data_IF_434777944265
#
_entry.id   IF_434777944265
#
_cell.length_a   1.000
_cell.length_b   1.000
_cell.length_c   1.000
_cell.angle_alpha   90.00
_cell.angle_beta   90.00
_cell.angle_gamma   90.00
#
_symmetry.space_group_name_H-M   'P 1'
#
loop_
_entity.id
_entity.type
_entity.pdbx_description
1 polymer ?
#
# COMPACT_ATOMS: atom_id res chain seq x y z
N UNK A 1 -0.37 -31.95 -21.44
CA UNK A 1 -0.57 -31.81 -22.68
C UNK A 1 -1.22 -29.91 -23.13
N UNK A 2 -0.87 -29.25 -22.75
CA UNK A 2 -1.04 -27.76 -23.40
C UNK A 2 -1.28 -27.92 -24.88
N UNK A 3 -2.21 -27.71 -25.45
CA UNK A 3 -2.72 -27.18 -26.62
C UNK A 3 -1.85 -25.90 -27.01
N UNK A 4 -1.11 -26.02 -28.45
CA UNK A 4 -1.05 -24.53 -28.80
C UNK A 4 -2.24 -23.72 -29.12
N UNK A 5 -1.58 -22.78 -28.71
CA UNK A 5 -2.70 -21.49 -29.10
C UNK A 5 -2.76 -21.26 -30.33
N UNK A 6 -4.03 -21.54 -30.39
CA UNK A 6 -4.44 -21.32 -31.82
C UNK A 6 -4.66 -19.81 -32.47
N UNK A 7 -3.79 -19.39 -33.46
CA UNK A 7 -3.84 -18.40 -34.05
C UNK A 7 -3.21 -18.03 -33.80
N UNK A 8 -1.68 -16.66 -34.32
CA UNK A 8 -1.45 -15.50 -34.43
C UNK A 8 -2.11 -13.82 -34.35
N UNK A 9 -3.20 -14.25 -33.19
CA UNK A 9 -4.27 -13.03 -33.13
C UNK A 9 -3.49 -11.52 -32.62
N UNK A 10 -3.48 -10.71 -34.18
CA UNK A 10 -3.12 -9.36 -33.66
C UNK A 10 -2.74 -8.95 -32.61
N UNK A 11 -1.78 -8.49 -31.82
CA UNK A 11 -1.61 -7.35 -30.53
C UNK A 11 -2.32 -6.46 -30.73
N UNK A 12 -3.32 -6.23 -29.70
CA UNK A 12 -4.28 -4.90 -29.75
C UNK A 12 -3.46 -4.00 -30.24
N UNK A 13 -4.31 -3.07 -31.16
CA UNK A 13 -3.13 -1.44 -31.60
C UNK A 13 -3.40 -0.85 -30.19
N UNK A 14 -2.33 0.21 -29.51
CA UNK A 14 -2.10 1.07 -28.50
C UNK A 14 -3.65 1.44 -27.88
N UNK A 15 -3.91 2.22 -29.06
CA UNK A 15 -5.38 2.70 -28.13
C UNK A 15 -6.66 1.99 -28.25
N UNK A 16 -7.13 0.77 -28.16
CA UNK A 16 -7.63 0.58 -28.33
C UNK A 16 -7.72 -0.54 -26.83
N UNK A 17 -6.11 -1.17 -26.28
CA UNK A 17 -5.56 -1.45 -25.31
C UNK A 17 -5.98 -0.50 -24.18
N UNK A 18 -5.83 0.89 -24.44
CA UNK A 18 -6.14 2.28 -23.59
C UNK A 18 -7.58 2.08 -23.18
N UNK A 19 -8.85 1.42 -23.82
CA UNK A 19 -9.74 1.84 -24.01
C UNK A 19 -10.33 1.25 -22.50
N UNK A 20 -10.21 0.13 -21.70
CA UNK A 20 -10.74 -0.17 -20.33
C UNK A 20 -9.88 0.30 -19.85
N UNK A 21 -8.23 0.15 -19.58
CA UNK A 21 -7.80 1.69 -18.85
C UNK A 21 -7.99 3.12 -18.46
N UNK A 22 -8.37 3.71 -19.76
CA UNK A 22 -8.68 5.08 -19.25
C UNK A 22 -10.48 4.82 -18.91
N UNK A 23 -11.32 3.84 -19.15
CA UNK A 23 -12.48 4.05 -18.50
C UNK A 23 -12.21 3.65 -16.74
N UNK A 24 -11.79 3.07 -16.67
CA UNK A 24 -11.45 2.31 -15.00
C UNK A 24 -10.64 3.98 -14.62
N UNK A 25 -10.07 4.57 -15.03
CA UNK A 25 -9.26 5.75 -14.79
C UNK A 25 -10.83 6.92 -14.17
N UNK A 26 -11.37 7.13 -15.25
CA UNK A 26 -12.59 7.71 -15.36
C UNK A 26 -13.51 7.18 -14.42
N UNK A 27 -13.79 6.12 -14.70
CA UNK A 27 -14.70 5.51 -13.39
C UNK A 27 -14.33 5.52 -11.61
N UNK A 28 -12.87 5.66 -12.05
CA UNK A 28 -12.58 5.20 -10.31
C UNK A 28 -12.79 6.80 -9.64
N UNK A 29 -12.43 7.49 -10.93
CA UNK A 29 -11.97 9.46 -10.08
C UNK A 29 -13.92 9.90 -9.97
N UNK A 30 -15.32 8.98 -10.82
CA UNK A 30 -16.26 9.46 -10.80
C UNK A 30 -16.67 8.55 -9.75
N UNK A 31 -16.19 7.75 -9.07
CA UNK A 31 -16.74 7.33 -7.93
C UNK A 31 -16.33 7.65 -6.75
N UNK A 32 -14.56 8.41 -6.65
CA UNK A 32 -13.96 8.83 -5.48
C UNK A 32 -14.65 10.22 -5.65
N UNK A 33 -14.83 11.16 -6.54
CA UNK A 33 -14.86 12.56 -6.54
C UNK A 33 -15.99 12.97 -6.25
N UNK A 34 -17.16 12.95 -7.34
CA UNK A 34 -18.22 13.20 -6.99
C UNK A 34 -19.48 12.59 -6.49
N UNK A 35 -19.10 11.29 -6.40
CA UNK A 35 -19.95 10.46 -5.56
C UNK A 35 -19.70 9.99 -3.62
N UNK A 36 -18.41 10.73 -3.55
CA UNK A 36 -18.20 9.81 -2.62
C UNK A 36 -19.59 10.16 -0.91
N UNK A 37 -20.28 11.02 -1.52
CA UNK A 37 -21.36 11.09 -0.31
C UNK A 37 -21.91 9.47 -0.24
N UNK A 38 -22.05 9.00 -1.62
CA UNK A 38 -23.22 8.13 -1.74
C UNK A 38 -22.66 6.58 -0.97
N UNK A 39 -21.12 6.75 -0.43
CA UNK A 39 -20.20 5.69 -0.24
C UNK A 39 -19.81 4.54 -1.61
N UNK A 40 -20.19 4.91 -2.51
CA UNK A 40 -20.45 4.18 -3.05
C UNK A 40 -18.78 3.18 -3.58
N UNK A 41 -19.00 1.95 -3.00
CA UNK A 41 -17.87 0.84 -3.22
C UNK A 41 -17.17 0.99 -4.80
N UNK A 42 -15.51 0.89 -4.64
CA UNK A 42 -14.52 1.12 -5.72
C UNK A 42 -15.03 -0.51 -6.93
N UNK A 43 -15.49 -1.21 -6.05
CA UNK A 43 -15.99 -2.49 -6.58
C UNK A 43 -16.89 -2.22 -7.90
N UNK A 44 -17.49 -1.45 -8.06
CA UNK A 44 -18.35 -0.70 -9.29
C UNK A 44 -17.89 -0.54 -9.99
N UNK A 45 -16.71 0.01 -10.15
CA UNK A 45 -15.78 0.70 -10.99
C UNK A 45 -14.84 -0.53 -11.39
N UNK A 46 -14.84 -1.15 -10.55
CA UNK A 46 -13.71 -2.37 -11.07
C UNK A 46 -14.70 -3.43 -11.76
N UNK A 47 -16.20 -3.66 -11.02
CA UNK A 47 -16.85 -4.25 -12.21
C UNK A 47 -16.99 -4.18 -13.67
N UNK A 48 -17.16 -3.02 -13.84
CA UNK A 48 -18.05 -2.02 -14.71
C UNK A 48 -16.45 -2.17 -15.69
N UNK A 49 -15.45 -1.36 -15.46
CA UNK A 49 -13.77 -1.61 -16.30
C UNK A 49 -13.68 -2.98 -16.68
N UNK A 50 -14.25 -4.05 -15.92
CA UNK A 50 -13.78 -5.67 -16.47
C UNK A 50 -15.15 -6.27 -18.17
N UNK A 51 -16.06 -5.26 -17.38
CA UNK A 51 -17.49 -5.51 -18.46
C UNK A 51 -16.40 -4.94 -19.51
N UNK A 52 -16.07 -3.76 -19.63
CA UNK A 52 -15.64 -3.33 -21.07
C UNK A 52 -14.21 -3.87 -21.67
N UNK A 53 -13.40 -4.13 -20.20
CA UNK A 53 -12.44 -4.98 -20.99
C UNK A 53 -12.71 -6.39 -22.11
N UNK A 54 -13.73 -6.96 -21.15
CA UNK A 54 -14.52 -8.02 -21.79
C UNK A 54 -14.91 -8.01 -23.37
N UNK A 55 -16.07 -6.62 -22.97
CA UNK A 55 -16.49 -6.37 -24.62
C UNK A 55 -15.37 -5.63 -25.82
N UNK A 56 -14.07 -4.95 -25.44
CA UNK A 56 -13.08 -5.12 -25.86
C UNK A 56 -12.70 -6.35 -26.33
N UNK A 57 -12.54 -7.32 -25.39
CA UNK A 57 -12.04 -8.22 -25.88
C UNK A 57 -12.53 -9.10 -27.06
N UNK A 58 -14.00 -9.26 -27.03
CA UNK A 58 -14.93 -9.73 -27.81
C UNK A 58 -14.69 -9.37 -28.67
N UNK A 59 -14.95 -7.78 -29.17
CA UNK A 59 -14.13 -6.83 -30.65
C UNK A 59 -13.46 -7.27 -31.20
N UNK A 60 -11.85 -7.68 -30.41
CA UNK A 60 -10.81 -7.90 -31.08
C UNK A 60 -10.98 -9.75 -31.17
N UNK A 61 -12.25 -10.03 -31.50
CA UNK A 61 -11.92 -11.53 -31.57
C UNK A 61 -11.96 -12.74 -30.70
N UNK A 62 -11.36 -12.39 -29.50
CA UNK A 62 -11.38 -13.38 -28.49
C UNK A 62 -12.51 -14.07 -28.02
N UNK A 63 -12.86 -15.28 -27.90
CA UNK A 63 -14.42 -15.92 -27.43
C UNK A 63 -14.07 -16.08 -25.99
N UNK A 64 -15.28 -16.15 -25.53
CA UNK A 64 -15.55 -16.35 -24.07
C UNK A 64 -14.47 -16.50 -23.35
N UNK A 65 -14.46 -18.40 -23.47
CA UNK A 65 -13.51 -18.93 -22.74
C UNK A 65 -12.11 -18.45 -22.28
N UNK A 66 -11.42 -17.98 -23.58
CA UNK A 66 -10.21 -17.25 -23.52
C UNK A 66 -10.45 -16.15 -22.58
N UNK A 67 -11.43 -15.23 -22.91
CA UNK A 67 -11.45 -14.21 -21.39
C UNK A 67 -11.63 -14.89 -20.09
N UNK A 68 -12.53 -15.93 -19.99
CA UNK A 68 -12.75 -16.42 -18.80
C UNK A 68 -10.94 -17.10 -18.21
N UNK A 69 -10.89 -17.52 -19.25
CA UNK A 69 -9.40 -18.33 -18.72
C UNK A 69 -8.35 -16.93 -18.09
N UNK A 70 -8.59 -15.64 -18.69
CA UNK A 70 -7.66 -14.64 -18.40
C UNK A 70 -7.95 -14.07 -16.90
N UNK A 71 -9.38 -14.03 -16.46
CA UNK A 71 -10.33 -13.77 -15.34
C UNK A 71 -9.87 -14.54 -14.52
N UNK A 72 -9.55 -16.11 -14.71
CA UNK A 72 -9.18 -17.21 -13.86
C UNK A 72 -7.91 -16.81 -13.25
N UNK A 73 -7.06 -16.59 -14.60
CA UNK A 73 -5.56 -15.94 -14.36
C UNK A 73 -5.51 -15.08 -13.01
N UNK A 74 -6.00 -13.83 -13.81
CA UNK A 74 -6.01 -12.75 -12.56
C UNK A 74 -6.47 -12.85 -11.33
N UNK A 75 -7.38 -13.96 -10.97
CA UNK A 75 -7.78 -14.14 -9.28
C UNK A 75 -6.39 -14.98 -9.10
N UNK A 76 -6.01 -15.74 -9.30
CA UNK A 76 -4.94 -16.61 -9.10
C UNK A 76 -3.87 -16.01 -8.98
N UNK A 77 -3.29 -14.65 -9.41
CA UNK A 77 -2.55 -13.96 -8.94
C UNK A 77 -3.26 -12.74 -7.81
N UNK A 78 -4.27 -12.71 -7.55
CA UNK A 78 -5.03 -11.94 -6.04
C UNK A 78 -5.22 -12.86 -5.34
N UNK A 79 -5.31 -14.26 -5.67
CA UNK A 79 -5.40 -14.92 -4.05
C UNK A 79 -4.14 -15.61 -3.79
N UNK A 80 -2.68 -15.20 -3.93
CA UNK A 80 -1.50 -14.64 -3.16
C UNK A 80 -1.19 -13.45 -1.83
N UNK A 81 -1.94 -12.40 -2.85
CA UNK A 81 -1.96 -11.18 -1.81
C UNK A 81 -3.31 -11.23 -0.91
N UNK A 82 -4.51 -12.36 -0.89
CA UNK A 82 -5.40 -12.41 -0.12
C UNK A 82 -4.94 -13.21 0.95
N UNK A 83 -4.05 -14.35 0.51
CA UNK A 83 -3.82 -15.03 2.12
C UNK A 83 -2.67 -14.46 2.55
N UNK A 84 -1.65 -13.81 2.55
CA UNK A 84 -0.95 -13.13 2.90
C UNK A 84 -1.49 -11.55 3.20
N UNK A 85 -2.83 -11.26 3.25
CA UNK A 85 -3.35 -10.02 3.80
C UNK A 85 -4.12 -10.88 5.32
N UNK A 86 -4.59 -12.46 4.87
CA UNK A 86 -5.25 -12.83 5.84
C UNK A 86 -4.53 -13.34 7.28
N UNK A 87 -3.15 -13.70 6.76
CA UNK A 87 -2.25 -14.01 7.99
C UNK A 87 -1.83 -12.71 8.29
N UNK A 88 -1.48 -11.99 7.93
CA UNK A 88 -1.29 -10.48 8.54
C UNK A 88 -2.21 -10.32 9.87
N UNK A 89 -3.70 -10.23 9.28
CA UNK A 89 -4.86 -10.06 10.00
C UNK A 89 -4.45 -11.19 11.24
N UNK A 90 -4.47 -12.45 11.36
CA UNK A 90 -4.16 -13.06 12.43
C UNK A 90 -3.32 -12.72 13.47
N UNK A 91 -1.52 -12.28 12.28
CA UNK A 91 -0.66 -11.29 13.15
C UNK A 91 -0.72 -10.68 14.26
N UNK A 92 -1.20 -9.75 13.73
CA UNK A 92 -1.58 -8.36 14.53
C UNK A 92 -2.37 -8.48 15.53
N UNK A 93 -3.81 -9.01 14.95
CA UNK A 93 -4.31 -10.01 16.33
C UNK A 93 -3.96 -10.27 17.47
N UNK A 94 -2.83 -11.24 16.91
CA UNK A 94 -1.64 -12.13 18.09
C UNK A 94 -0.54 -11.03 18.86
N UNK A 95 -0.42 -10.32 17.86
CA UNK A 95 0.34 -9.24 18.48
C UNK A 95 -0.06 -8.10 19.64
N UNK A 96 -1.54 -7.69 19.23
CA UNK A 96 -2.35 -6.81 19.96
C UNK A 96 -2.26 -7.56 21.18
N UNK A 97 -2.86 -8.94 21.42
CA UNK A 97 -3.09 -9.69 22.51
C UNK A 97 -1.88 -10.22 22.94
N UNK A 98 -0.66 -10.39 22.58
CA UNK A 98 0.90 -10.29 23.05
C UNK A 98 1.24 -9.46 24.03
N UNK A 99 0.56 -7.87 23.64
CA UNK A 99 0.96 -6.87 23.86
C UNK A 99 2.46 -6.10 23.51
N UNK A 100 2.52 -6.65 22.19
CA UNK A 100 3.66 -5.86 20.56
C UNK A 100 3.44 -4.81 20.21
N UNK A 101 2.09 -4.89 19.62
CA UNK A 101 1.31 -3.25 19.30
C UNK A 101 1.27 -2.60 20.29
N UNK A 102 0.94 -2.74 21.40
CA UNK A 102 0.54 -2.17 22.59
C UNK A 102 1.65 -0.93 23.24
N UNK A 103 3.27 -1.99 23.25
CA UNK A 103 4.29 -2.12 23.60
C UNK A 103 4.95 -0.97 22.81
N UNK A 104 4.66 -1.32 20.82
CA UNK A 104 5.33 -0.33 20.26
C UNK A 104 4.63 1.11 20.33
N UNK A 105 3.39 1.21 20.81
CA UNK A 105 2.79 2.65 20.82
C UNK A 105 2.91 3.12 22.21
N UNK A 106 3.28 2.42 23.57
CA UNK A 106 4.00 2.93 24.49
C UNK A 106 4.75 3.80 24.22
N UNK A 107 5.98 2.87 23.72
CA UNK A 107 7.44 3.07 23.57
C UNK A 107 7.45 4.43 22.91
N UNK A 108 6.77 4.22 21.37
CA UNK A 108 6.83 5.09 20.19
C UNK A 108 6.12 6.77 20.74
N UNK A 109 5.10 7.01 22.18
CA UNK A 109 4.62 8.28 22.18
C UNK A 109 6.31 8.98 23.35
N UNK A 110 7.04 7.56 24.20
CA UNK A 110 8.06 8.03 24.86
C UNK A 110 9.45 8.68 24.11
N UNK A 111 9.61 7.93 22.84
CA UNK A 111 10.92 8.56 22.36
C UNK A 111 10.15 9.41 20.53
N UNK A 112 8.90 9.55 20.60
CA UNK A 112 9.35 10.77 19.11
C UNK A 112 7.87 11.58 19.58
N UNK A 113 7.85 12.69 19.02
CA UNK A 113 7.86 14.07 19.39
C UNK A 113 6.58 14.13 17.81
N UNK A 114 6.05 15.02 18.05
CA UNK A 114 5.34 15.25 16.98
C UNK A 114 6.03 16.24 15.75
N UNK A 115 7.32 16.67 16.33
CA UNK A 115 8.06 17.24 15.22
C UNK A 115 8.61 16.87 13.87
N UNK A 116 9.34 15.40 14.74
CA UNK A 116 9.91 14.64 14.05
C UNK A 116 9.41 13.27 13.89
N UNK A 117 7.63 13.00 13.96
CA UNK A 117 6.96 12.07 13.92
C UNK A 117 6.91 11.55 12.55
N UNK A 118 6.44 12.68 11.62
CA UNK A 118 5.99 12.01 10.26
C UNK A 118 6.80 11.51 9.87
N UNK A 119 8.37 12.21 9.65
CA UNK A 119 9.48 12.09 8.67
C UNK A 119 10.13 10.69 9.70
N UNK A 120 10.02 10.15 10.74
CA UNK A 120 10.63 8.93 11.42
C UNK A 120 9.64 7.97 10.58
N UNK A 121 8.09 8.01 10.77
CA UNK A 121 7.21 7.12 10.49
C UNK A 121 7.61 6.83 8.72
N UNK A 122 7.90 7.68 8.03
CA UNK A 122 8.25 7.48 6.71
C UNK A 122 9.39 6.78 6.68
N UNK A 123 10.26 6.89 7.41
CA UNK A 123 11.47 6.11 7.00
C UNK A 123 11.53 4.69 7.82
N UNK A 124 10.64 5.14 9.06
CA UNK A 124 11.11 3.26 9.82
C UNK A 124 10.02 2.39 8.60
N UNK A 125 8.71 2.81 7.96
CA UNK A 125 8.16 2.54 7.41
C UNK A 125 9.27 1.61 5.56
N UNK A 126 9.44 3.04 5.27
CA UNK A 126 10.95 3.15 3.73
C UNK A 126 11.53 1.51 4.13
N UNK A 127 12.82 1.32 5.69
CA UNK A 127 13.29 0.55 5.66
C UNK A 127 12.72 -1.01 6.30
N UNK A 128 11.71 -0.89 6.60
CA UNK A 128 10.91 -2.30 7.03
C UNK A 128 10.86 -2.44 5.50
N UNK A 129 9.86 -1.75 5.04
CA UNK A 129 9.27 -2.36 3.19
C UNK A 129 10.51 -2.74 2.52
N UNK A 130 11.83 -2.20 2.81
CA UNK A 130 12.85 -2.60 1.81
C UNK A 130 13.55 -3.64 2.40
N UNK A 131 13.24 -4.26 4.10
CA UNK A 131 14.14 -5.20 4.17
C UNK A 131 12.97 -5.87 3.74
N UNK A 132 11.86 -5.67 4.15
CA UNK A 132 10.78 -7.01 3.70
C UNK A 132 10.37 -7.45 2.46
N UNK A 133 10.38 -6.41 1.53
CA UNK A 133 10.04 -6.49 0.77
C UNK A 133 8.31 -6.35 0.10
N UNK A 134 7.74 -5.51 1.07
CA UNK A 134 6.41 -5.65 1.01
C UNK A 134 5.57 -4.04 1.74
N UNK A 135 5.31 -3.95 0.95
CA UNK A 135 4.06 -1.87 1.20
C UNK A 135 3.08 -3.01 2.23
N UNK A 136 2.38 -3.47 1.80
CA UNK A 136 1.36 -4.19 2.61
C UNK A 136 1.78 -5.13 3.96
N UNK A 137 2.39 -5.87 4.08
CA UNK A 137 3.04 -6.20 5.21
C UNK A 137 3.61 -5.19 6.16
N UNK A 138 4.25 -4.11 5.76
CA UNK A 138 4.34 -3.10 6.35
C UNK A 138 3.67 -1.95 6.74
N UNK A 139 2.59 -2.06 6.04
CA UNK A 139 2.10 -0.96 6.75
C UNK A 139 1.03 -1.49 7.59
N UNK A 140 0.95 -2.94 7.40
CA UNK A 140 -0.49 -3.86 8.47
C UNK A 140 0.23 -4.12 9.67
N UNK A 141 1.50 -4.09 9.77
CA UNK A 141 2.68 -4.43 10.88
C UNK A 141 2.86 -3.39 11.94
N UNK A 142 4.21 -2.70 11.32
CA UNK A 142 4.63 -1.38 12.13
C UNK A 142 3.88 -0.25 11.48
N UNK A 143 3.28 -0.08 10.58
CA UNK A 143 2.17 0.80 9.86
C UNK A 143 0.94 0.93 11.38
N UNK A 144 0.26 0.02 11.51
CA UNK A 144 -0.62 -0.03 12.76
C UNK A 144 -0.22 0.72 14.00
N UNK A 145 0.87 0.37 14.36
CA UNK A 145 2.05 0.82 15.60
C UNK A 145 1.98 2.31 15.48
N UNK A 146 1.95 2.81 14.35
CA UNK A 146 2.22 4.23 13.97
C UNK A 146 1.35 5.18 13.63
N UNK A 147 0.04 4.16 13.60
CA UNK A 147 -0.97 5.19 13.36
C UNK A 147 -1.75 5.45 14.81
N UNK A 148 -1.56 4.29 15.76
CA UNK A 148 -1.88 4.50 17.36
C UNK A 148 -0.81 5.44 17.77
N UNK A 149 0.24 5.77 17.11
CA UNK A 149 0.80 6.53 17.98
C UNK A 149 1.03 8.01 17.30
N UNK A 150 1.14 7.63 16.33
CA UNK A 150 0.12 9.34 15.49
C UNK A 150 -1.24 10.14 16.40
N UNK A 151 -2.11 9.18 16.29
CA UNK A 151 -3.03 9.50 17.35
C UNK A 151 -3.43 9.79 18.30
N UNK A 152 -2.25 9.30 19.15
CA UNK A 152 -2.08 9.56 20.86
C UNK A 152 -0.80 10.77 20.55
N UNK A 153 -0.29 11.34 19.93
CA UNK A 153 0.52 12.02 19.36
C UNK A 153 -0.74 13.51 19.02
N UNK A 154 -1.79 13.77 18.64
CA UNK A 154 -2.92 14.33 18.29
C UNK A 154 -2.52 14.57 16.70
N UNK A 155 -2.02 13.65 15.84
CA UNK A 155 -1.89 13.99 14.44
C UNK A 155 -2.75 13.43 13.87
N UNK A 156 -3.25 14.22 12.75
CA UNK A 156 -4.09 13.87 11.98
C UNK A 156 -4.32 12.63 11.11
N UNK A 157 -5.26 11.55 11.34
CA UNK A 157 -4.97 10.22 10.87
C UNK A 157 -4.60 10.29 9.52
N UNK A 158 -5.42 11.17 8.48
CA UNK A 158 -5.02 10.81 7.28
C UNK A 158 -3.80 11.10 7.12
N UNK A 159 -2.86 12.03 7.62
CA UNK A 159 -1.11 12.54 6.94
C UNK A 159 -0.78 11.38 7.92
N UNK A 160 -0.78 10.91 8.71
CA UNK A 160 -0.07 10.24 9.28
C UNK A 160 -0.29 8.27 8.45
N UNK A 161 -1.20 8.37 7.80
CA UNK A 161 -1.57 6.75 7.08
C UNK A 161 -0.73 7.49 5.59
N UNK A 162 -1.10 8.91 5.06
CA UNK A 162 0.42 9.35 4.32
C UNK A 162 1.69 9.18 4.60
N UNK A 163 2.46 9.62 5.46
CA UNK A 163 3.56 9.08 5.83
C UNK A 163 3.94 7.75 5.74
N UNK A 164 3.16 6.62 6.28
CA UNK A 164 3.29 5.42 6.25
C UNK A 164 3.41 4.71 4.61
N UNK A 165 2.57 4.71 3.82
CA UNK A 165 2.40 4.92 2.72
C UNK A 165 3.38 5.12 1.75
N UNK A 166 3.37 6.16 2.21
CA UNK A 166 4.89 7.11 1.12
C UNK A 166 5.89 6.08 1.97
N UNK A 167 6.61 5.79 3.01
CA UNK A 167 7.88 5.24 3.34
C UNK A 167 7.85 3.30 2.39
N UNK A 168 6.40 3.26 2.72
CA UNK A 168 6.36 1.64 2.65
C UNK A 168 6.40 1.51 1.12
N UNK A 169 5.92 1.94 0.30
CA UNK A 169 5.87 1.72 -1.34
C UNK A 169 7.15 2.67 -1.67
N UNK A 170 7.92 3.33 -0.73
CA UNK A 170 9.22 3.53 -1.56
C UNK A 170 10.32 2.32 -0.74
N UNK A 171 10.28 1.48 -0.01
CA UNK A 171 10.68 0.44 0.59
C UNK A 171 10.68 -0.44 -0.22
N UNK A 172 9.27 -1.31 -1.00
CA UNK A 172 8.72 -1.98 -1.89
C UNK A 172 9.33 -1.56 -3.07
N UNK A 173 9.39 -0.57 -3.91
CA UNK A 173 9.97 -0.33 -5.19
C UNK A 173 11.60 -0.43 -4.83
N UNK A 174 12.34 -0.34 -4.29
CA UNK A 174 13.59 -0.30 -3.63
C UNK A 174 14.50 -1.59 -3.45
N UNK A 175 13.14 -2.38 -2.80
CA UNK A 175 13.83 -3.72 -2.65
C UNK A 175 13.73 -4.51 -3.89
N UNK A 176 14.86 -5.13 -3.82
CA UNK A 176 15.37 -6.99 -4.58
C UNK A 176 14.34 -7.75 -4.10
N UNK A 177 13.95 -8.03 -3.19
CA UNK A 177 13.16 -9.04 -2.56
C UNK A 177 11.10 -9.10 -3.10
N UNK A 178 11.30 -7.61 -3.54
CA UNK A 178 9.50 -7.53 -3.66
C UNK A 178 9.36 -7.67 -4.86
N UNK A 179 8.08 -9.16 -5.09
CA UNK A 179 7.85 -9.19 -6.35
C UNK A 179 7.65 -8.50 -7.61
N UNK A 180 7.11 -7.22 -7.04
CA UNK A 180 6.82 -6.07 -8.20
C UNK A 180 8.16 -5.73 -8.96
N UNK A 181 9.15 -5.31 -7.79
CA UNK A 181 10.31 -5.11 -8.14
C UNK A 181 11.15 -5.94 -9.28
N UNK A 182 10.91 -7.51 -8.82
CA UNK A 182 11.61 -8.40 -9.51
C UNK A 182 11.07 -8.79 -11.13
N UNK A 183 9.67 -8.53 -11.16
CA UNK A 183 8.70 -8.93 -12.10
C UNK A 183 8.75 -7.75 -13.30
N UNK A 184 8.89 -6.38 -12.65
CA UNK A 184 9.16 -5.35 -13.82
C UNK A 184 9.89 -5.36 -15.17
N UNK A 185 11.59 -5.68 -13.94
CA UNK A 185 12.52 -5.86 -15.26
C UNK A 185 12.52 -7.31 -15.72
N UNK A 186 12.03 -8.27 -15.44
CA UNK A 186 11.82 -9.31 -16.00
C UNK A 186 10.86 -8.90 -17.34
N UNK A 187 9.96 -8.65 -17.11
CA UNK A 187 8.93 -8.66 -18.32
C UNK A 187 9.63 -7.60 -19.00
N UNK A 188 10.42 -6.64 -18.69
CA UNK A 188 11.03 -5.46 -19.49
C UNK A 188 12.33 -6.27 -20.75
N UNK A 189 12.96 -7.63 -19.84
CA UNK A 189 14.25 -7.91 -20.28
C UNK A 189 15.39 -6.98 -20.34
N UNK A 190 15.00 -6.51 -18.94
CA UNK A 190 16.63 -5.49 -17.82
C UNK A 190 16.94 -6.69 -16.63
N UNK A 191 17.57 -6.29 -16.32
CA UNK A 191 18.33 -6.74 -15.22
C UNK A 191 17.91 -6.25 -13.99
N UNK A 192 17.46 -6.84 -12.62
CA UNK A 192 17.25 -6.67 -11.30
C UNK A 192 17.98 -5.28 -11.10
N UNK A 193 19.32 -5.18 -10.91
CA UNK A 193 19.95 -4.45 -9.87
C UNK A 193 20.09 -3.12 -11.15
N UNK A 194 20.57 -3.07 -12.25
CA UNK A 194 19.64 -1.92 -12.88
C UNK A 194 18.86 -1.61 -12.77
N UNK A 195 17.80 -1.92 -13.07
CA UNK A 195 16.51 -1.36 -12.63
C UNK A 195 16.31 -0.56 -11.61
N UNK A 196 16.66 -1.15 -10.51
CA UNK A 196 16.54 -0.77 -9.00
C UNK A 196 17.56 0.59 -9.02
N UNK A 197 18.51 0.69 -9.55
CA UNK A 197 19.58 2.00 -9.83
C UNK A 197 18.75 2.89 -10.66
N UNK A 198 18.20 2.67 -11.76
CA UNK A 198 17.71 3.19 -12.06
C UNK A 198 16.53 4.46 -11.59
N UNK A 199 15.73 3.05 -10.86
CA UNK A 199 14.50 3.38 -9.51
C UNK A 199 14.81 4.88 -8.52
N UNK A 200 16.24 5.31 -8.11
CA UNK A 200 16.64 5.51 -7.34
C UNK A 200 16.39 7.59 -8.11
N UNK A 201 16.51 7.30 -9.48
CA UNK A 201 16.72 8.29 -10.02
C UNK A 201 15.05 9.14 -9.89
N UNK A 202 14.27 8.27 -9.69
CA UNK A 202 12.77 8.94 -9.73
C UNK A 202 12.32 8.93 -8.27
N UNK A 203 12.16 7.51 -7.76
CA UNK A 203 11.76 6.92 -6.66
C UNK A 203 12.32 7.88 -4.92
N UNK A 204 14.15 8.26 -5.47
CA UNK A 204 15.03 8.89 -4.11
C UNK A 204 14.31 10.28 -4.33
N UNK A 205 13.88 11.04 -5.54
CA UNK A 205 13.68 12.81 -5.44
C UNK A 205 11.99 12.60 -4.70
N UNK A 206 11.29 11.69 -5.09
CA UNK A 206 9.91 11.43 -4.24
C UNK A 206 10.08 11.30 -2.87
N UNK A 207 10.49 10.57 -2.43
CA UNK A 207 10.85 10.37 -0.66
C UNK A 207 11.90 11.88 -0.25
N UNK A 208 12.27 12.55 -0.77
CA UNK A 208 12.95 13.37 0.13
C UNK A 208 11.94 14.51 -0.03
N UNK A 209 11.29 14.48 -1.14
CA UNK A 209 10.15 15.75 -1.16
C UNK A 209 9.20 14.87 -0.66
N UNK A 210 8.67 14.16 -0.16
CA UNK A 210 7.56 13.82 0.92
C UNK A 210 8.07 13.81 2.39
N UNK A 211 9.60 13.56 2.60
CA UNK A 211 10.46 13.68 3.98
C UNK A 211 10.38 15.37 3.76
N UNK A 212 10.59 15.96 3.01
CA UNK A 212 10.27 17.76 3.47
C UNK A 212 9.19 18.12 3.67
N UNK A 213 8.07 18.11 2.96
CA UNK A 213 6.78 17.83 3.51
C UNK A 213 6.26 17.37 4.96
N UNK A 214 6.41 15.85 5.25
CA UNK A 214 6.49 15.73 6.53
C UNK A 214 6.84 16.38 7.40
N UNK A 215 8.24 17.03 7.14
CA UNK A 215 9.23 17.62 8.23
C UNK A 215 8.49 19.32 8.68
N UNK A 216 7.87 19.41 7.63
CA UNK A 216 7.20 21.25 7.11
C UNK A 216 5.72 20.79 7.97
N UNK A 217 5.01 19.61 8.12
CA UNK A 217 3.99 19.74 8.80
C UNK A 217 4.29 19.21 10.03
N UNK A 218 5.51 18.33 10.30
CA UNK A 218 5.67 17.98 11.95
C UNK A 218 5.75 19.30 12.70
N UNK A 219 6.31 20.07 12.28
CA UNK A 219 7.65 21.12 12.82
C UNK A 219 6.49 22.03 13.39
N UNK A 220 5.30 21.94 12.43
CA UNK A 220 3.65 22.88 12.72
C UNK A 220 3.12 22.24 13.65
N UNK A 221 3.23 21.29 14.37
CA UNK A 221 2.45 20.52 15.52
C UNK A 221 3.24 20.64 16.71
N UNK A 222 4.05 21.61 17.04
CA UNK A 222 5.20 21.16 18.57
C UNK A 222 3.79 21.72 19.52
N UNK A 223 3.13 22.52 19.10
CA UNK A 223 2.23 22.85 19.91
C UNK A 223 1.24 21.96 20.73
N UNK A 224 0.49 20.68 20.24
CA UNK A 224 -0.37 20.30 19.85
C UNK A 224 -0.52 18.87 21.00
N UNK A 225 0.12 18.58 21.31
CA UNK A 225 0.59 17.23 22.46
C UNK A 225 -0.35 17.70 23.86
N UNK A 226 -1.65 17.09 23.52
CA UNK A 226 -2.06 16.75 24.75
C UNK A 226 -1.38 15.79 26.19
N UNK A 227 -0.69 16.09 26.57
CA UNK A 227 -0.16 15.26 27.71
C UNK A 227 -1.04 14.63 28.62
N UNK A 228 -2.25 15.06 28.78
CA UNK A 228 -3.40 14.22 29.47
C UNK A 228 -3.91 12.98 28.76
N UNK A 229 -4.05 13.29 27.36
CA UNK A 229 -4.41 12.26 26.30
C UNK A 229 -3.08 11.25 26.73
N UNK A 230 -2.08 11.40 25.95
CA UNK A 230 -0.73 10.72 26.06
C UNK A 230 -0.77 9.80 27.73
N UNK A 231 -0.63 10.58 28.90
CA UNK A 231 -1.20 9.84 29.78
C UNK A 231 -2.43 8.88 30.38
N UNK A 232 -3.32 9.52 29.44
CA UNK A 232 -4.59 8.30 29.45
C UNK A 232 -4.08 7.18 28.55
N UNK A 233 -3.76 7.34 27.21
CA UNK A 233 -2.87 5.97 26.75
C UNK A 233 -2.11 5.39 27.52
N UNK A 234 -1.25 5.67 27.61
CA UNK A 234 -0.07 5.17 28.83
C UNK A 234 -0.48 4.35 29.88
N UNK A 235 -1.60 4.63 30.48
CA UNK A 235 -2.56 4.20 32.01
C UNK A 235 -3.09 3.12 31.65
N UNK A 236 -3.60 3.41 30.34
CA UNK A 236 -4.86 2.32 29.89
C UNK A 236 -3.79 0.90 28.80
N UNK A 237 -2.96 1.38 28.65
CA UNK A 237 -2.08 0.41 27.90
C UNK A 237 -0.73 -0.69 29.12
N UNK A 238 -0.59 0.41 30.12
CA UNK A 238 -0.13 -0.23 31.10
C UNK A 238 -0.91 -1.50 32.06
N UNK A 239 -2.54 -0.85 32.30
CA UNK A 239 -3.26 -1.46 33.01
C UNK A 239 -3.73 -2.40 32.29
N UNK A 240 -3.82 -3.19 30.94
CA UNK A 240 -4.39 -3.49 30.01
C UNK A 240 -3.33 -5.21 29.73
N UNK A 241 -1.79 -4.59 29.93
CA UNK A 241 -0.59 -4.94 28.84
C UNK A 241 0.46 -5.50 30.21
N UNK A 242 1.11 -6.39 30.43
CA UNK A 242 2.12 -6.71 31.11
C UNK A 242 3.23 -6.03 30.05
N UNK A 243 3.41 -4.90 29.99
CA UNK A 243 4.69 -4.23 29.48
C UNK A 243 6.21 -4.23 30.22
N UNK A 244 7.06 -5.25 29.65
CA UNK A 244 8.93 -5.39 30.82
C UNK A 244 8.79 -4.10 29.78
N UNK A 245 10.28 -3.41 30.70
CA UNK A 245 11.14 -2.42 30.20
C UNK A 245 11.83 -2.97 28.50
#
# INVERSE_FOLDING_TARGET
MEKPFAGARRPPHLLVALVPVAFLIAALWFTVVPLREFELTTHLALISATVVASFVAMLLGYTWKEIEEGMLGGISIALNAVVILLVIGLLIATWIQAGIVPAMIAYGLELLSPSIFLPAATLICALVSLATGSSWSTAATVGIALIGIGEGLGMPRPVVAGAIISGAYFGDKMSPLSDTTNLAPAMAGADLFDHVRHMVYTTGPSLIIALVIYGFIGAGSTGMVDTAQVDSIQKAIRGAYAIHP
#
